data_IF_633409901515
#
_entry.id   IF_633409901515
#
_cell.length_a   1.000
_cell.length_b   1.000
_cell.length_c   1.000
_cell.angle_alpha   90.00
_cell.angle_beta   90.00
_cell.angle_gamma   90.00
#
_symmetry.space_group_name_H-M   'P 1'
#
loop_
_entity.id
_entity.type
_entity.pdbx_description
1 polymer ?
#
# COMPACT_ATOMS: atom_id res chain seq x y z
N UNK A 1 16.03 -20.63 -8.13
CA UNK A 1 15.22 -20.21 -9.11
C UNK A 1 13.82 -20.40 -9.39
N UNK A 2 13.41 -21.83 -8.94
CA UNK A 2 11.88 -22.04 -8.89
C UNK A 2 11.09 -21.47 -8.06
N UNK A 3 11.90 -21.58 -6.50
CA UNK A 3 10.69 -20.56 -5.47
C UNK A 3 11.06 -18.85 -5.94
N UNK A 4 12.32 -18.24 -6.59
CA UNK A 4 12.41 -16.67 -6.95
C UNK A 4 10.58 -16.68 -7.93
N UNK A 5 10.76 -17.48 -8.94
CA UNK A 5 9.64 -17.50 -9.96
C UNK A 5 8.04 -17.65 -9.48
N UNK A 6 8.14 -18.66 -8.40
CA UNK A 6 6.97 -18.28 -7.96
C UNK A 6 6.36 -17.57 -6.86
N UNK A 7 7.17 -17.10 -6.07
CA UNK A 7 7.19 -15.79 -5.31
C UNK A 7 6.74 -14.80 -6.41
N UNK A 8 7.33 -14.19 -7.11
CA UNK A 8 7.45 -13.36 -7.99
C UNK A 8 6.22 -13.01 -8.80
N UNK A 9 5.59 -14.55 -9.25
CA UNK A 9 4.29 -14.23 -10.34
C UNK A 9 3.15 -14.71 -9.32
N UNK A 10 2.92 -15.16 -8.17
CA UNK A 10 1.82 -14.88 -6.83
C UNK A 10 2.00 -14.14 -6.45
N UNK A 11 3.24 -12.94 -5.82
CA UNK A 11 2.93 -12.35 -5.47
C UNK A 11 2.49 -10.93 -6.11
N UNK A 12 3.37 -11.25 -7.70
CA UNK A 12 2.80 -10.18 -8.59
C UNK A 12 0.75 -10.02 -9.19
N UNK A 13 0.09 -11.56 -9.27
CA UNK A 13 -1.02 -11.56 -9.33
C UNK A 13 -1.87 -11.33 -8.14
N UNK A 14 -1.33 -11.55 -7.36
CA UNK A 14 -1.88 -11.39 -5.96
C UNK A 14 -2.58 -9.54 -5.56
N UNK A 15 -1.03 -8.96 -5.62
CA UNK A 15 -1.06 -7.64 -5.42
C UNK A 15 -2.01 -6.74 -6.68
N UNK A 16 -2.23 -7.34 -7.95
CA UNK A 16 -3.05 -6.60 -8.58
C UNK A 16 -4.36 -7.03 -8.46
N UNK A 17 -5.09 -8.53 -8.26
CA UNK A 17 -6.10 -8.61 -7.75
C UNK A 17 -6.87 -7.51 -6.71
N UNK A 18 -5.74 -7.68 -5.46
CA UNK A 18 -6.14 -6.13 -4.80
C UNK A 18 -6.01 -5.03 -4.75
N UNK A 19 -5.65 -4.47 -5.42
CA UNK A 19 -5.36 -3.24 -6.42
C UNK A 19 -6.39 -2.57 -6.73
N UNK A 20 -6.85 -4.11 -7.89
CA UNK A 20 -8.39 -3.96 -8.70
C UNK A 20 -9.72 -3.97 -7.50
N UNK A 21 -9.86 -4.37 -6.68
CA UNK A 21 -11.24 -4.50 -5.65
C UNK A 21 -11.10 -3.65 -5.19
N UNK A 22 -9.82 -3.40 -3.80
CA UNK A 22 -10.02 -2.39 -3.01
C UNK A 22 -8.95 -1.35 -3.19
N UNK A 23 -8.46 -1.21 -4.11
CA UNK A 23 -7.15 -0.05 -3.75
C UNK A 23 -6.00 -0.39 -2.78
N UNK A 24 -4.84 -0.75 -3.82
CA UNK A 24 -3.94 -0.58 -2.48
C UNK A 24 -3.13 0.42 -2.26
N UNK A 25 -3.33 1.31 -2.67
CA UNK A 25 -2.37 2.80 -2.41
C UNK A 25 -3.68 4.12 -2.51
N UNK A 26 -2.92 4.93 -1.24
CA UNK A 26 -4.13 6.17 -0.89
C UNK A 26 -3.84 6.78 -2.24
N UNK A 27 -4.42 7.77 -2.08
CA UNK A 27 -4.56 8.65 -3.31
C UNK A 27 -3.38 9.66 -3.10
N UNK A 28 -3.31 10.39 -4.10
CA UNK A 28 -2.00 11.67 -4.21
C UNK A 28 -1.64 12.69 -3.08
N UNK A 29 -3.57 13.18 -2.65
CA UNK A 29 -3.60 14.26 -1.64
C UNK A 29 -3.80 13.53 -0.23
N UNK A 30 -3.65 12.01 -0.19
CA UNK A 30 -3.75 11.37 1.12
C UNK A 30 -2.19 11.06 1.71
N UNK A 31 -1.38 11.14 0.21
CA UNK A 31 0.00 10.31 0.74
C UNK A 31 1.21 11.94 0.91
N UNK A 32 0.24 13.03 0.38
CA UNK A 32 0.76 14.51 0.65
C UNK A 32 0.48 15.22 1.75
N UNK A 33 -0.38 14.47 2.70
CA UNK A 33 -0.72 15.26 4.04
C UNK A 33 0.07 14.15 4.76
N UNK A 34 0.05 13.22 4.55
CA UNK A 34 0.85 12.11 5.25
C UNK A 34 -0.29 11.22 5.97
N UNK A 35 -0.10 9.62 6.26
CA UNK A 35 -0.71 8.50 6.47
C UNK A 35 -1.81 8.96 8.03
N UNK A 36 -0.11 9.27 8.85
CA UNK A 36 -0.29 9.16 10.11
C UNK A 36 -1.98 10.50 10.31
N UNK A 37 -2.06 12.13 9.79
CA UNK A 37 -3.23 12.25 10.01
C UNK A 37 -4.00 11.57 8.92
N UNK A 38 -4.27 11.58 7.76
CA UNK A 38 -5.36 10.77 7.28
C UNK A 38 -5.78 9.65 7.55
N UNK A 39 -5.43 8.32 7.76
CA UNK A 39 -5.39 7.36 8.38
C UNK A 39 -5.67 7.07 10.00
N UNK A 40 -4.69 7.64 10.60
CA UNK A 40 -4.56 7.34 12.13
C UNK A 40 -4.83 8.43 12.80
N UNK A 41 -5.66 9.62 12.51
CA UNK A 41 -5.70 10.70 13.19
C UNK A 41 -4.63 11.14 14.15
N UNK A 42 -3.46 11.30 13.70
CA UNK A 42 -2.29 11.23 14.51
C UNK A 42 -1.53 12.16 14.16
N UNK A 43 -0.44 13.05 14.92
CA UNK A 43 1.00 13.40 14.33
C UNK A 43 1.76 13.21 15.17
N UNK A 44 2.99 12.56 14.19
CA UNK A 44 3.93 11.68 14.73
C UNK A 44 5.05 12.51 16.04
N UNK A 45 4.81 14.17 16.07
CA UNK A 45 5.32 14.81 16.73
C UNK A 45 4.67 16.59 16.87
N UNK A 46 4.75 16.39 17.82
CA UNK A 46 3.68 17.69 18.65
C UNK A 46 5.08 19.06 18.57
N UNK A 47 4.87 20.15 18.19
CA UNK A 47 6.07 20.91 19.14
C UNK A 47 5.51 22.18 19.67
#
# INVERSE_FOLDING_TARGET
IATIIWTVVLTFISLKVVDAIVGLRVTDEEETEGLDINQHDERGYIL
#
